data_IF_451294164826
#
_entry.id   IF_451294164826
#
_cell.length_a   1.000
_cell.length_b   1.000
_cell.length_c   1.000
_cell.angle_alpha   90.00
_cell.angle_beta   90.00
_cell.angle_gamma   90.00
#
_symmetry.space_group_name_H-M   'P 1'
#
loop_
_entity.id
_entity.type
_entity.pdbx_description
1 polymer ?
#
# COMPACT_ATOMS: atom_id res chain seq x y z
N UNK A 1 -14.70 -4.76 10.04
CA UNK A 1 -15.34 -3.63 9.51
C UNK A 1 -15.13 -3.75 8.49
N UNK A 2 -16.20 -3.39 7.62
CA UNK A 2 -15.22 -3.06 5.83
C UNK A 2 -14.76 -1.77 5.67
N UNK A 3 -13.23 -2.12 5.31
CA UNK A 3 -12.49 -0.98 5.08
C UNK A 3 -12.20 -1.42 3.43
N UNK A 4 -11.73 0.26 2.86
CA UNK A 4 -11.26 -0.11 1.78
C UNK A 4 -9.63 -0.09 1.41
N UNK A 5 -9.28 -0.88 0.98
CA UNK A 5 -7.74 -1.22 1.07
C UNK A 5 -7.26 -0.36 -0.60
N UNK A 6 -6.02 0.52 -1.10
CA UNK A 6 -5.51 0.95 -1.99
C UNK A 6 -4.64 0.35 -2.08
N UNK A 7 -4.14 -0.50 -3.40
CA UNK A 7 -3.13 -1.06 -3.48
C UNK A 7 -2.04 -0.63 -4.46
N UNK A 8 -0.82 0.02 -4.17
CA UNK A 8 0.04 0.30 -4.88
C UNK A 8 1.13 -0.45 -5.32
N UNK A 9 1.85 -0.97 -6.21
CA UNK A 9 3.20 -1.51 -6.80
C UNK A 9 4.04 -1.25 -7.58
N UNK A 10 5.22 -1.49 -7.38
CA UNK A 10 6.27 -1.16 -8.58
C UNK A 10 7.24 -2.33 -8.67
N UNK A 11 8.05 -2.27 -9.52
CA UNK A 11 9.52 -3.26 -10.05
C UNK A 11 10.41 -2.17 -9.96
N UNK A 12 11.50 -2.45 -9.54
CA UNK A 12 12.85 -1.74 -9.04
C UNK A 12 13.15 -0.07 -9.05
N UNK A 13 12.17 -0.04 -8.20
CA UNK A 13 11.55 1.36 -7.93
C UNK A 13 12.82 1.97 -6.51
N UNK A 14 12.63 1.10 -5.80
CA UNK A 14 13.64 0.80 -4.37
C UNK A 14 14.67 0.17 -4.16
N UNK A 15 15.48 0.64 -3.87
CA UNK A 15 16.86 -0.31 -3.71
C UNK A 15 16.95 -1.05 -2.37
N UNK A 16 16.05 -1.10 -1.33
CA UNK A 16 16.25 -1.39 -0.12
C UNK A 16 14.63 -0.73 0.62
N UNK A 17 14.02 -1.54 1.60
CA UNK A 17 12.76 -1.57 2.31
C UNK A 17 13.19 -0.09 3.28
N UNK A 18 14.19 0.23 3.54
CA UNK A 18 14.52 1.76 4.28
C UNK A 18 14.29 3.01 3.39
N UNK A 19 14.70 2.59 2.10
CA UNK A 19 14.27 3.62 0.96
C UNK A 19 13.02 3.81 0.81
N UNK A 20 12.48 2.55 0.38
CA UNK A 20 10.67 2.45 0.60
C UNK A 20 9.98 3.15 1.60
N UNK A 21 10.30 2.86 2.87
CA UNK A 21 9.78 3.71 4.46
C UNK A 21 10.40 5.29 3.92
N UNK A 22 11.75 5.55 3.54
CA UNK A 22 11.47 6.68 3.40
C UNK A 22 10.95 7.68 2.51
N UNK A 23 10.45 6.74 1.18
CA UNK A 23 9.54 7.59 0.65
C UNK A 23 7.74 7.29 1.07
N UNK A 24 7.57 6.55 1.62
CA UNK A 24 5.87 6.48 2.47
C UNK A 24 5.61 7.18 3.63
N UNK A 25 6.99 7.12 4.77
CA UNK A 25 6.64 7.98 6.21
C UNK A 25 6.84 9.59 6.22
N UNK A 26 5.32 9.99 6.80
CA UNK A 26 6.09 11.11 7.32
C UNK A 26 7.07 11.90 8.38
N UNK A 27 7.70 12.54 7.76
CA UNK A 27 8.99 12.90 8.65
C UNK A 27 8.27 13.98 10.01
N UNK A 28 9.26 14.28 10.65
CA UNK A 28 8.71 15.46 11.75
C UNK A 28 9.80 16.59 11.71
N UNK A 29 9.45 18.11 11.54
CA UNK A 29 10.95 19.00 12.17
C UNK A 29 11.27 18.63 13.66
N UNK A 30 11.82 19.81 14.09
CA UNK A 30 12.51 19.53 15.70
C UNK A 30 11.27 20.25 16.70
N UNK A 31 10.06 20.49 16.35
CA UNK A 31 9.67 21.33 16.70
C UNK A 31 8.15 20.33 16.99
N UNK A 32 8.14 18.75 15.97
CA UNK A 32 7.23 17.83 15.72
C UNK A 32 6.33 18.47 14.90
N UNK A 33 6.32 19.19 14.21
CA UNK A 33 5.27 19.50 12.81
C UNK A 33 5.81 18.30 11.45
N UNK A 34 4.63 17.86 10.96
CA UNK A 34 4.14 16.93 10.18
C UNK A 34 5.13 16.94 8.68
N UNK A 35 5.71 16.45 8.39
CA UNK A 35 6.32 16.84 6.81
C UNK A 35 5.84 15.65 5.96
N UNK A 36 4.86 15.85 4.56
CA UNK A 36 4.86 14.73 4.16
C UNK A 36 5.19 13.81 3.70
N UNK A 37 5.16 12.99 2.99
CA UNK A 37 6.19 12.13 2.03
C UNK A 37 6.14 12.23 1.01
N UNK A 38 6.79 12.08 -0.10
CA UNK A 38 6.60 11.98 -1.49
C UNK A 38 5.67 11.23 -2.06
N UNK A 39 5.68 9.90 -1.13
CA UNK A 39 3.81 9.44 -1.60
C UNK A 39 3.25 10.11 -1.13
N UNK A 40 2.71 10.71 -0.04
CA UNK A 40 1.79 11.35 0.55
C UNK A 40 0.88 12.15 -0.19
N UNK A 41 2.21 12.70 -1.03
CA UNK A 41 2.05 13.96 -2.09
C UNK A 41 1.64 13.51 -2.98
N UNK A 42 1.63 12.78 -3.45
CA UNK A 42 1.23 11.96 -4.88
C UNK A 42 -0.01 11.70 -4.39
N UNK A 43 -0.15 10.78 -3.87
CA UNK A 43 -1.78 10.02 -3.35
C UNK A 43 -2.41 11.21 -3.10
N UNK A 44 -1.83 12.45 -2.46
CA UNK A 44 -2.86 13.22 -2.00
C UNK A 44 -3.47 12.13 -0.63
N UNK A 45 -2.27 11.99 0.07
CA UNK A 45 -3.19 11.16 1.50
C UNK A 45 -3.24 12.11 2.84
N UNK A 46 -4.34 11.90 3.28
CA UNK A 46 -5.11 13.18 4.32
C UNK A 46 -5.05 11.80 5.56
N UNK A 47 -5.38 12.38 6.50
CA UNK A 47 -5.84 11.54 8.55
C UNK A 47 -4.56 10.68 8.17
N UNK A 48 -3.18 11.34 8.03
CA UNK A 48 -1.87 9.86 8.21
C UNK A 48 -1.75 9.26 9.55
N UNK A 49 -2.11 8.20 9.33
CA UNK A 49 -2.20 6.64 10.61
C UNK A 49 -0.72 5.77 10.09
N UNK A 50 0.17 5.71 10.33
CA UNK A 50 1.53 5.02 10.46
C UNK A 50 1.00 3.40 10.36
N UNK A 51 0.02 3.04 11.33
CA UNK A 51 -0.40 1.61 11.09
C UNK A 51 -1.04 0.97 10.31
N UNK A 52 -1.93 1.97 9.29
CA UNK A 52 -2.85 1.60 8.20
C UNK A 52 -1.73 1.80 6.90
N UNK A 53 -0.80 2.09 6.71
CA UNK A 53 -0.35 1.54 5.83
C UNK A 53 1.30 0.13 5.75
N UNK A 54 1.26 -0.50 5.22
CA UNK A 54 1.58 -1.51 4.81
C UNK A 54 2.69 -2.02 3.78
N UNK A 55 3.91 -2.35 3.98
CA UNK A 55 4.86 -2.21 2.83
C UNK A 55 5.64 -3.42 2.80
N UNK A 56 5.84 -3.62 2.00
CA UNK A 56 6.46 -4.71 1.11
C UNK A 56 7.38 -4.91 0.01
N UNK A 57 8.57 -5.34 0.83
CA UNK A 57 9.93 -5.24 -0.26
C UNK A 57 10.50 -6.21 -0.30
N UNK A 58 10.91 -6.78 -1.43
CA UNK A 58 11.79 -8.49 -1.68
C UNK A 58 13.09 -8.45 -2.25
N UNK A 59 13.15 -7.16 -3.04
CA UNK A 59 14.93 -6.83 -3.91
C UNK A 59 14.91 -7.59 -5.53
N UNK A 60 13.63 -8.74 -5.58
CA UNK A 60 13.48 -8.83 -7.07
C UNK A 60 12.19 -9.23 -7.20
N UNK A 61 11.53 -8.73 -8.58
CA UNK A 61 10.29 -9.11 -8.53
C UNK A 61 10.26 -10.54 -8.89
N UNK A 62 8.68 -10.56 -7.93
CA UNK A 62 7.79 -11.80 -8.23
C UNK A 62 6.49 -11.85 -8.59
N UNK A 63 5.61 -12.37 -8.88
CA UNK A 63 3.88 -12.71 -8.78
C UNK A 63 3.26 -12.30 -7.63
N UNK A 64 2.70 -10.58 -8.23
CA UNK A 64 2.08 -9.66 -7.19
C UNK A 64 1.50 -10.65 -6.36
N UNK A 65 0.35 -11.72 -6.45
CA UNK A 65 -0.28 -12.61 -5.25
C UNK A 65 0.89 -13.34 -4.67
N UNK A 66 2.11 -13.90 -4.94
CA UNK A 66 3.48 -14.22 -4.06
C UNK A 66 3.91 -13.32 -3.20
N UNK A 67 4.07 -12.53 -3.84
CA UNK A 67 4.53 -10.92 -3.06
C UNK A 67 3.54 -10.76 -1.74
N UNK A 68 2.28 -10.81 -1.94
CA UNK A 68 1.18 -10.21 -1.04
C UNK A 68 0.83 -11.14 -0.15
N UNK A 69 1.44 -12.36 -0.08
CA UNK A 69 1.22 -13.42 1.19
C UNK A 69 1.70 -13.36 2.36
N UNK A 70 1.01 -13.04 3.05
CA UNK A 70 1.04 -13.00 4.60
C UNK A 70 0.45 -11.06 4.62
N UNK A 71 0.29 -10.63 4.23
CA UNK A 71 0.00 -9.03 4.56
C UNK A 71 -1.41 -9.12 5.18
N UNK A 72 -1.33 -8.19 5.69
CA UNK A 72 -3.32 -8.11 6.65
C UNK A 72 -3.80 -7.99 5.91
N UNK A 73 -4.17 -7.62 4.37
CA UNK A 73 -4.82 -7.31 3.51
C UNK A 73 -5.23 -8.49 2.75
N UNK A 74 -4.46 -9.76 2.97
CA UNK A 74 -4.22 -10.77 1.79
C UNK A 74 -5.53 -10.87 1.08
N UNK A 75 -6.52 -11.58 1.92
CA UNK A 75 -8.09 -11.60 1.27
C UNK A 75 -8.65 -10.48 0.16
N UNK A 76 -8.15 -9.39 0.49
CA UNK A 76 -9.30 -8.59 -0.62
C UNK A 76 -8.35 -8.47 -1.84
N UNK A 77 -7.42 -8.90 -2.51
CA UNK A 77 -6.75 -9.10 -3.87
C UNK A 77 -6.88 -10.40 -4.35
N UNK A 78 -6.63 -11.52 -3.71
CA UNK A 78 -5.77 -12.36 -4.19
C UNK A 78 -6.69 -13.19 -5.58
N UNK A 79 -8.24 -12.76 -5.45
CA UNK A 79 -8.45 -13.23 -6.43
C UNK A 79 -9.23 -11.91 -7.73
N UNK A 80 -8.48 -10.61 -7.13
CA UNK A 80 -8.70 -10.03 -8.67
C UNK A 80 -7.38 -9.11 -8.69
N UNK A 81 -5.98 -9.58 -8.36
CA UNK A 81 -5.12 -9.43 -9.12
C UNK A 81 -4.74 -10.21 -10.50
N UNK A 82 -4.12 -9.91 -11.58
CA UNK A 82 -3.78 -10.18 -12.60
C UNK A 82 -2.74 -11.19 -11.96
N UNK A 83 -2.59 -12.33 -12.54
CA UNK A 83 -2.09 -14.04 -12.60
C UNK A 83 -0.66 -13.34 -13.18
N UNK A 84 -0.21 -12.59 -14.05
CA UNK A 84 0.82 -12.22 -14.84
C UNK A 84 1.62 -10.87 -13.90
N UNK A 85 0.90 -10.20 -13.33
CA UNK A 85 1.37 -8.84 -12.76
C UNK A 85 2.81 -9.30 -11.47
N UNK A 86 3.61 -8.76 -12.00
CA UNK A 86 4.91 -8.86 -11.42
C UNK A 86 4.99 -7.47 -10.52
N UNK A 87 6.15 -7.50 -9.38
CA UNK A 87 6.42 -6.19 -8.81
C UNK A 87 7.55 -6.77 -7.55
N UNK A 88 8.32 -5.97 -6.97
CA UNK A 88 9.55 -6.42 -5.94
C UNK A 88 8.88 -5.72 -4.77
N UNK A 89 7.47 -5.20 -5.34
CA UNK A 89 7.10 -3.67 -4.14
C UNK A 89 5.69 -3.43 -3.75
N UNK A 90 4.99 -3.82 -2.67
CA UNK A 90 3.57 -3.43 -2.38
C UNK A 90 3.88 -2.27 -1.32
N UNK A 91 3.14 -1.61 -1.89
CA UNK A 91 2.14 -0.74 -0.44
C UNK A 91 0.32 -0.75 -0.51
N UNK A 92 -0.13 -1.00 0.78
CA UNK A 92 -1.20 -1.22 1.20
C UNK A 92 -1.59 -0.39 2.04
N UNK A 93 -2.70 1.05 1.58
CA UNK A 93 -3.31 1.95 2.28
C UNK A 93 -4.85 1.88 2.66
N UNK A 94 -4.53 1.69 4.01
CA UNK A 94 -6.30 1.95 4.38
C UNK A 94 -6.42 2.81 5.18
N UNK A 95 -8.19 2.68 6.05
CA UNK A 95 -8.62 3.41 6.91
C UNK A 95 -8.01 3.51 7.85
N UNK A 96 -7.78 4.31 8.56
CA UNK A 96 -8.10 6.07 9.07
C UNK A 96 -7.37 6.56 7.64
N UNK A 97 -6.58 6.79 6.61
CA UNK A 97 -5.82 7.22 5.66
C UNK A 97 -6.98 6.80 4.54
N UNK A 98 -6.81 8.71 4.19
CA UNK A 98 -7.72 8.72 3.04
C UNK A 98 -6.87 9.01 1.92
N UNK A 99 -6.50 8.36 0.75
CA UNK A 99 -6.26 8.28 -0.66
C UNK A 99 -7.14 9.37 -1.52
N UNK A 100 -6.86 10.20 -1.92
CA UNK A 100 -7.74 11.28 -2.80
C UNK A 100 -7.09 11.29 -4.04
N UNK A 101 -5.81 11.00 -4.47
CA UNK A 101 -5.52 11.15 -5.89
C UNK A 101 -4.30 9.71 -6.66
N UNK A 102 -5.25 8.55 -6.24
CA UNK A 102 -4.29 7.17 -5.98
C UNK A 102 -3.82 7.28 -7.99
N UNK A 103 -3.71 7.81 -8.73
CA UNK A 103 -2.92 7.27 -10.17
C UNK A 103 -2.25 8.44 -10.27
N UNK A 104 -2.18 9.25 -9.25
CA UNK A 104 -1.01 10.56 -9.45
C UNK A 104 0.15 9.63 -9.18
N UNK A 105 -0.12 8.70 -8.43
CA UNK A 105 1.43 8.18 -8.01
C UNK A 105 2.51 7.48 -9.07
N UNK A 106 3.84 7.75 -8.60
CA UNK A 106 4.91 7.38 -9.09
C UNK A 106 4.98 5.85 -8.98
N UNK A 107 4.09 5.27 -8.93
CA UNK A 107 3.94 3.51 -8.36
C UNK A 107 2.82 3.46 -9.56
N UNK A 108 2.20 1.95 -9.58
CA UNK A 108 1.67 1.73 -10.37
C UNK A 108 0.17 1.33 -9.46
N UNK A 109 -0.79 2.15 -9.80
CA UNK A 109 -2.04 1.85 -8.78
C UNK A 109 -3.10 0.75 -9.34
N UNK A 110 -2.96 -0.71 -8.79
CA UNK A 110 -3.22 -1.71 -8.89
C UNK A 110 -4.99 -1.23 -8.91
N UNK A 111 -5.25 -1.07 -7.44
CA UNK A 111 -7.12 -0.90 -7.46
C UNK A 111 -7.17 -0.53 -5.62
N UNK A 112 -8.57 -0.12 -5.87
CA UNK A 112 -9.15 -0.30 -4.69
C UNK A 112 -9.92 -1.70 -4.02
N UNK A 113 -9.92 -2.34 -3.00
CA UNK A 113 -10.06 -3.49 -2.69
C UNK A 113 -11.01 -3.32 -1.38
N UNK A 114 -12.29 -3.82 -0.99
CA UNK A 114 -13.26 -3.73 0.06
C UNK A 114 -11.97 -5.31 0.97
N UNK A 115 -11.63 -4.95 1.94
CA UNK A 115 -11.44 -6.04 2.83
C UNK A 115 -11.95 -5.92 5.06
N UNK A 116 -12.95 -6.83 4.83
CA UNK A 116 -13.64 -6.94 6.11
C UNK A 116 -12.39 -7.37 7.39
N UNK A 117 -12.28 -6.11 8.15
CA UNK A 117 -11.05 -6.55 9.37
C UNK A 117 -11.66 -7.15 10.51
N UNK A 118 -12.90 -7.85 10.58
CA UNK A 118 -13.80 -8.82 11.10
C UNK A 118 -13.59 -10.49 11.26
N UNK A 119 -13.27 -10.64 9.97
CA UNK A 119 -12.94 -12.03 9.38
C UNK A 119 -11.52 -12.24 8.72
N UNK A 120 -10.41 -11.36 9.15
CA UNK A 120 -8.90 -11.77 9.34
C UNK A 120 -8.69 -11.94 7.78
N UNK A 121 -8.30 -12.84 7.53
CA UNK A 121 -7.60 -13.36 5.47
C UNK A 121 -8.26 -13.84 5.10
N UNK A 122 -9.77 -14.03 5.49
CA UNK A 122 -10.63 -14.75 4.99
C UNK A 122 -11.50 -14.42 4.09
N UNK A 123 -12.16 -12.91 3.88
CA UNK A 123 -12.76 -12.19 3.26
C UNK A 123 -12.33 -11.30 2.29
N UNK A 124 -11.94 -11.53 0.87
CA UNK A 124 -12.30 -10.12 -0.11
C UNK A 124 -13.63 -9.89 -0.67
N UNK A 125 -13.94 -8.79 -0.95
CA UNK A 125 -14.90 -8.89 -1.74
C UNK A 125 -15.03 -7.64 -3.05
N UNK A 126 -14.87 -7.61 -4.45
CA UNK A 126 -14.63 -6.87 -4.92
C UNK A 126 -15.52 -5.21 -4.87
N UNK A 127 -14.82 -4.12 -4.65
CA UNK A 127 -15.75 -3.05 -4.20
C UNK A 127 -16.83 -2.38 -5.24
#
# INVERSE_FOLDING_TARGET
>A
MIVTVHLFISSGRFRSFAEMRSFIDERYTEDGDGIPSAFMTEVGLRDYEPGCIEAIHRGDPVPVQQLLRGASWESAWVHAVPADLVADSAIGVYSPNVVTTPKNASLDYVGAYEFDTRTGPASARPA
#
